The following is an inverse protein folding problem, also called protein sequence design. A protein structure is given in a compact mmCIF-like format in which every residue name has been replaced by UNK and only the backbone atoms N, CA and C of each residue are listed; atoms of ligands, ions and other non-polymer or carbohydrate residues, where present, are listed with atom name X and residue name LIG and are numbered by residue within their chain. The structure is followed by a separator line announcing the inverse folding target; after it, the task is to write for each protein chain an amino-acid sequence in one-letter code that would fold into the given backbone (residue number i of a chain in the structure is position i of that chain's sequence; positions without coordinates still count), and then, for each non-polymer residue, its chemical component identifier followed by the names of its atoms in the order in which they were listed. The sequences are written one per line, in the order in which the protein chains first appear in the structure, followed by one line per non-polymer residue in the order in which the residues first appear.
data_IF_233317248236
#
_entry.id   IF_233317248236
#
_cell.length_a   1.000
_cell.length_b   1.000
_cell.length_c   1.000
_cell.angle_alpha   90.00
_cell.angle_beta   90.00
_cell.angle_gamma   90.00
#
_symmetry.space_group_name_H-M   'P 1'
#
loop_
_entity.id
_entity.type
_entity.pdbx_description
1 polymer ?
#
# COMPACT_ATOMS: atom_id res chain seq x y z
N UNK A 1 -25.11 -27.33 -4.65
CA UNK A 1 -24.80 -25.81 -4.49
C UNK A 1 -24.00 -25.64 -2.35
N UNK A 2 -22.73 -26.27 -2.90
CA UNK A 2 -21.42 -25.69 -2.06
C UNK A 2 -20.23 -26.00 -2.41
N UNK A 3 -19.92 -25.23 -3.10
CA UNK A 3 -18.42 -24.93 -3.72
C UNK A 3 -17.38 -24.46 -2.11
N UNK A 4 -16.80 -25.29 -1.77
CA UNK A 4 -15.91 -24.68 -0.70
C UNK A 4 -14.69 -23.54 -1.00
N UNK A 5 -14.79 -22.33 -0.30
CA UNK A 5 -14.22 -21.15 -0.96
C UNK A 5 -12.85 -21.60 -1.23
N UNK A 6 -12.03 -22.69 -0.67
CA UNK A 6 -10.69 -23.46 -0.49
C UNK A 6 -9.79 -23.16 -1.75
N UNK A 7 -10.82 -23.07 -2.98
CA UNK A 7 -10.11 -23.46 -3.95
C UNK A 7 -10.07 -22.64 -5.62
N UNK A 8 -10.54 -21.53 -5.15
CA UNK A 8 -10.42 -20.43 -6.30
C UNK A 8 -9.25 -19.52 -5.93
N UNK A 9 -8.12 -19.93 -5.49
CA UNK A 9 -6.54 -19.05 -5.11
C UNK A 9 -5.68 -18.87 -6.02
N UNK A 10 -5.87 -19.11 -7.60
CA UNK A 10 -4.19 -19.51 -8.48
C UNK A 10 -4.31 -18.24 -9.44
N UNK A 11 -5.74 -17.87 -9.69
CA UNK A 11 -6.15 -17.33 -11.28
C UNK A 11 -6.58 -15.36 -10.65
N UNK A 12 -6.51 -15.12 -9.62
CA UNK A 12 -6.71 -13.79 -9.13
C UNK A 12 -5.07 -13.25 -8.50
N UNK A 13 -4.39 -13.08 -9.40
CA UNK A 13 -3.61 -12.23 -8.86
C UNK A 13 -3.81 -10.92 -8.03
N UNK A 14 -3.77 -10.99 -6.74
CA UNK A 14 -4.56 -9.68 -5.58
C UNK A 14 -3.10 -8.38 -6.34
N UNK A 15 -4.08 -7.01 -6.75
CA UNK A 15 -3.28 -6.04 -7.06
C UNK A 15 -2.48 -5.86 -5.72
N UNK A 16 -1.77 -5.16 -6.02
CA UNK A 16 -0.75 -4.86 -4.79
C UNK A 16 -1.10 -2.95 -4.59
N UNK A 17 -1.20 -2.80 -3.76
CA UNK A 17 -1.44 -1.16 -3.18
C UNK A 17 -0.50 -0.88 -2.09
N UNK A 18 0.78 0.10 -3.22
CA UNK A 18 1.42 0.58 -2.52
C UNK A 18 1.34 2.10 -1.51
N UNK A 19 1.79 1.83 -0.28
CA UNK A 19 1.39 2.83 0.56
C UNK A 19 3.18 3.90 0.91
N UNK A 20 2.85 4.64 0.33
CA UNK A 20 4.48 5.53 0.24
C UNK A 20 4.62 6.22 1.53
N UNK A 21 4.85 5.17 2.60
CA UNK A 21 5.61 5.62 3.47
C UNK A 21 6.37 5.07 3.70
N UNK A 22 7.56 5.26 4.68
CA UNK A 22 9.01 4.62 5.16
C UNK A 22 8.74 4.47 6.84
N UNK A 23 7.16 4.95 7.45
CA UNK A 23 7.15 4.89 8.59
C UNK A 23 6.76 3.69 9.08
N UNK A 24 7.12 3.15 9.60
CA UNK A 24 6.56 1.37 9.78
C UNK A 24 5.49 1.34 10.91
N UNK A 25 5.23 2.28 11.57
CA UNK A 25 4.28 2.63 12.37
C UNK A 25 3.22 2.93 11.64
N UNK A 26 3.22 3.98 10.75
CA UNK A 26 1.98 4.93 10.01
C UNK A 26 1.85 2.98 9.09
N UNK A 27 2.82 2.69 8.35
CA UNK A 27 2.89 1.54 7.71
C UNK A 27 1.59 0.13 8.36
N UNK A 28 1.93 -0.06 9.39
CA UNK A 28 1.40 -0.87 10.61
C UNK A 28 -0.20 -0.39 10.68
N UNK A 29 -0.23 0.72 11.27
CA UNK A 29 -1.68 0.96 10.97
C UNK A 29 -2.67 1.43 10.18
N UNK A 30 -2.06 1.63 8.84
CA UNK A 30 -2.79 1.60 8.15
C UNK A 30 -2.77 0.22 6.89
N UNK A 31 -2.08 -0.70 7.22
CA UNK A 31 -2.10 -1.79 7.34
C UNK A 31 -3.53 -2.59 7.67
N UNK A 32 -3.81 -2.41 8.79
CA UNK A 32 -4.82 -3.01 9.73
C UNK A 32 -6.26 -2.58 9.30
N UNK A 33 -6.12 -0.90 8.65
CA UNK A 33 -7.59 -0.62 8.53
C UNK A 33 -7.71 -1.06 7.37
N UNK A 34 -6.58 -1.44 6.11
CA UNK A 34 -7.46 -1.61 5.06
C UNK A 34 -6.79 -3.07 4.81
N UNK A 35 -6.96 -3.82 5.86
CA UNK A 35 -7.00 -5.41 5.77
C UNK A 35 -7.89 -6.08 5.46
N UNK A 36 -8.96 -5.10 5.06
CA UNK A 36 -10.40 -5.65 4.58
C UNK A 36 -10.35 -5.16 2.78
N UNK A 37 -9.33 -4.92 2.16
CA UNK A 37 -10.08 -4.63 0.89
C UNK A 37 -9.29 -5.35 0.18
N UNK A 38 -9.67 -6.01 -1.31
CA UNK A 38 -9.14 -6.88 -2.29
C UNK A 38 -7.97 -6.57 -2.55
N UNK A 39 -6.93 -5.97 -2.05
CA UNK A 39 -5.37 -5.75 -2.47
C UNK A 39 -4.49 -5.97 -1.64
N UNK A 40 -3.03 -6.24 -1.56
CA UNK A 40 -1.74 -6.87 -1.43
C UNK A 40 -1.37 -5.30 -0.74
N UNK A 41 -1.18 -4.94 0.57
CA UNK A 41 -1.18 -3.58 1.07
C UNK A 41 0.64 -4.01 1.27
N UNK A 42 1.28 -3.55 0.44
CA UNK A 42 3.31 -3.30 0.10
C UNK A 42 3.70 -1.74 0.34
N UNK A 43 4.76 -1.61 1.50
CA UNK A 43 5.67 -0.42 1.32
C UNK A 43 7.06 -0.19 0.77
N UNK A 44 7.17 0.84 0.43
CA UNK A 44 8.75 1.13 -0.85
C UNK A 44 10.13 -0.21 -0.01
N UNK A 45 9.82 -0.01 1.00
CA UNK A 45 10.86 -0.95 1.89
C UNK A 45 10.87 -2.19 1.49
N UNK A 46 9.27 -2.77 1.14
CA UNK A 46 8.97 -4.51 1.69
C UNK A 46 9.54 -4.49 -0.60
N UNK A 47 9.30 -3.50 -1.17
CA UNK A 47 9.39 -4.27 -2.64
C UNK A 47 10.56 -3.52 -3.04
N UNK A 48 11.80 -3.00 -2.38
CA UNK A 48 13.08 -2.61 -3.05
C UNK A 48 12.93 -1.47 -3.07
N UNK A 49 11.85 -0.41 -3.45
CA UNK A 49 11.98 0.78 -3.75
C UNK A 49 12.64 2.00 -3.24
N UNK A 50 13.78 2.35 -3.69
CA UNK A 50 14.35 3.87 -2.61
C UNK A 50 13.62 5.03 -3.19
N UNK A 51 14.29 6.13 -2.76
CA UNK A 51 14.13 7.35 -2.81
C UNK A 51 13.54 8.09 -1.70
N UNK A 52 13.65 9.05 -1.92
CA UNK A 52 12.86 9.99 -0.65
C UNK A 52 12.62 11.60 -1.73
N UNK A 53 11.14 11.37 -0.73
CA UNK A 53 10.41 12.87 -1.64
C UNK A 53 10.67 13.85 -0.68
N UNK A 54 10.98 15.28 -0.93
CA UNK A 54 10.93 16.39 -0.20
C UNK A 54 9.62 16.53 0.08
N UNK A 55 9.03 16.75 1.01
CA UNK A 55 7.70 17.35 1.79
C UNK A 55 7.82 18.68 2.29
N UNK A 56 8.19 19.30 1.17
CA UNK A 56 8.57 21.22 1.41
C UNK A 56 7.36 21.55 1.28
N UNK A 57 5.75 20.47 1.07
CA UNK A 57 4.48 21.32 0.99
C UNK A 57 4.37 22.19 2.15
N UNK A 58 2.97 23.27 1.91
CA UNK A 58 2.71 23.73 3.22
C UNK A 58 1.62 23.08 3.93
N UNK A 59 1.45 22.04 3.80
CA UNK A 59 -0.30 21.07 4.14
C UNK A 59 0.51 19.61 4.04
N UNK A 60 -0.62 19.18 4.68
CA UNK A 60 -0.26 17.42 4.98
C UNK A 60 -0.73 16.82 3.42
N UNK A 61 -1.85 17.45 2.87
CA UNK A 61 -2.41 16.82 1.75
C UNK A 61 -1.25 16.87 0.76
N UNK A 62 -0.37 17.78 0.23
CA UNK A 62 0.58 18.15 -0.73
C UNK A 62 1.63 17.76 -0.50
N UNK A 63 1.94 17.16 0.50
CA UNK A 63 3.21 15.98 1.05
C UNK A 63 2.49 14.27 1.05
N UNK A 64 1.26 14.38 0.97
CA UNK A 64 0.48 12.80 0.39
C UNK A 64 0.83 12.63 -0.72
N UNK A 65 0.11 13.58 -1.51
CA UNK A 65 -0.29 13.81 -3.03
C UNK A 65 1.39 13.51 -3.52
N UNK A 66 2.17 14.49 -2.93
CA UNK A 66 3.89 14.38 -3.95
C UNK A 66 4.22 12.92 -3.41
N UNK A 67 3.88 12.41 -2.62
CA UNK A 67 4.36 11.06 -2.48
C UNK A 67 4.06 9.97 -3.19
N UNK A 68 2.82 10.05 -2.87
CA UNK A 68 1.93 9.51 -3.81
C UNK A 68 2.10 9.23 -5.43
N UNK A 69 2.65 10.96 -5.90
CA UNK A 69 2.89 11.01 -7.63
C UNK A 69 4.35 10.24 -7.74
N UNK A 70 5.05 10.29 -6.73
CA UNK A 70 6.51 10.07 -6.83
C UNK A 70 6.66 8.33 -6.84
N UNK A 71 5.70 7.28 -6.15
CA UNK A 71 6.06 6.22 -6.05
C UNK A 71 4.36 5.35 -7.36
N UNK A 72 3.94 5.89 -8.04
CA UNK A 72 2.78 5.80 -8.91
C UNK A 72 3.08 4.86 -9.96
#
# INVERSE_FOLDING_TARGET
MVRCFSEIRSQYIMEKLLIATKNPGKFHELRVILGHVPYQVVSPDLIGVGGDVEEDGGTYEENALKKAMYFS
#
